data_IF_874150298131
#
_entry.id   IF_874150298131
#
_cell.length_a   1.000
_cell.length_b   1.000
_cell.length_c   1.000
_cell.angle_alpha   90.00
_cell.angle_beta   90.00
_cell.angle_gamma   90.00
#
_symmetry.space_group_name_H-M   'P 1'
#
loop_
_entity.id
_entity.type
_entity.pdbx_description
1 polymer ?
#
# COMPACT_ATOMS: atom_id res chain seq x y z
N UNK A 1 -61.13 -80.71 -24.86
CA UNK A 1 -61.18 -79.64 -23.88
C UNK A 1 -59.71 -79.18 -23.63
N UNK A 2 -59.48 -78.33 -23.54
CA UNK A 2 -57.76 -77.75 -23.56
C UNK A 2 -57.58 -77.03 -22.51
N UNK A 3 -56.65 -77.13 -21.81
CA UNK A 3 -55.97 -76.52 -20.75
C UNK A 3 -54.40 -76.32 -20.59
N UNK A 4 -54.41 -75.38 -20.80
CA UNK A 4 -52.25 -75.27 -20.85
C UNK A 4 -52.29 -75.05 -19.68
N UNK A 5 -50.49 -75.22 -19.58
CA UNK A 5 -49.61 -75.07 -17.78
C UNK A 5 -49.57 -73.51 -17.82
N UNK A 6 -49.30 -73.45 -16.42
CA UNK A 6 -48.63 -71.93 -15.69
C UNK A 6 -47.26 -71.89 -15.82
N UNK A 7 -47.01 -70.98 -16.62
CA UNK A 7 -45.80 -70.56 -16.97
C UNK A 7 -45.08 -69.63 -15.44
N UNK A 8 -44.19 -70.27 -15.01
CA UNK A 8 -43.45 -69.74 -14.23
C UNK A 8 -42.38 -68.49 -14.20
N UNK A 9 -42.93 -67.15 -14.16
CA UNK A 9 -41.95 -66.44 -14.78
C UNK A 9 -40.93 -65.80 -13.89
N UNK A 10 -40.23 -66.28 -13.99
CA UNK A 10 -38.30 -66.31 -13.17
C UNK A 10 -38.04 -64.74 -13.67
N UNK A 11 -38.49 -63.67 -13.44
CA UNK A 11 -38.28 -61.95 -13.16
C UNK A 11 -36.49 -61.80 -13.25
N UNK A 12 -35.78 -61.65 -14.39
CA UNK A 12 -34.33 -61.50 -13.78
C UNK A 12 -34.22 -60.32 -13.44
N UNK A 13 -33.47 -60.21 -11.91
CA UNK A 13 -33.12 -59.39 -11.25
C UNK A 13 -31.97 -58.62 -11.73
N UNK A 14 -31.46 -58.73 -12.83
CA UNK A 14 -30.29 -58.10 -13.14
C UNK A 14 -30.15 -56.66 -14.05
N UNK A 15 -31.52 -56.88 -15.36
CA UNK A 15 -31.67 -55.26 -15.88
C UNK A 15 -32.41 -54.76 -14.81
N UNK A 16 -32.75 -55.00 -14.00
CA UNK A 16 -33.63 -53.44 -12.91
C UNK A 16 -32.35 -53.03 -11.93
N UNK A 17 -31.05 -53.94 -11.73
CA UNK A 17 -29.54 -53.46 -10.93
C UNK A 17 -29.07 -52.43 -12.34
N UNK A 18 -29.07 -52.58 -13.54
CA UNK A 18 -28.55 -51.82 -14.31
C UNK A 18 -29.05 -50.55 -14.95
N UNK A 19 -30.59 -50.77 -14.75
CA UNK A 19 -31.05 -49.41 -15.10
C UNK A 19 -31.39 -48.47 -13.79
N UNK A 20 -30.91 -49.30 -12.41
CA UNK A 20 -30.58 -48.11 -11.06
C UNK A 20 -29.24 -47.19 -10.92
N UNK A 21 -28.38 -47.90 -12.11
CA UNK A 21 -27.29 -47.53 -12.21
C UNK A 21 -26.77 -46.62 -12.86
N UNK A 22 -27.93 -46.54 -14.31
CA UNK A 22 -27.50 -45.77 -15.46
C UNK A 22 -28.18 -44.33 -14.79
N UNK A 23 -29.53 -44.37 -14.11
CA UNK A 23 -29.93 -43.29 -13.67
C UNK A 23 -29.43 -42.23 -12.25
N UNK A 24 -28.57 -43.16 -11.59
CA UNK A 24 -27.44 -42.44 -10.83
C UNK A 24 -26.37 -41.44 -11.43
N UNK A 25 -26.06 -42.14 -12.89
CA UNK A 25 -24.78 -41.41 -13.62
C UNK A 25 -24.83 -39.81 -14.24
N UNK A 26 -26.28 -38.97 -13.94
CA UNK A 26 -26.44 -38.19 -14.77
C UNK A 26 -26.69 -36.66 -13.90
N UNK A 27 -26.07 -36.77 -12.67
CA UNK A 27 -26.02 -35.16 -11.72
C UNK A 27 -24.52 -34.65 -11.88
N UNK A 28 -24.25 -34.86 -13.38
CA UNK A 28 -22.89 -33.37 -13.33
C UNK A 28 -22.64 -32.68 -14.45
N UNK A 29 -23.91 -32.03 -14.44
CA UNK A 29 -24.02 -30.34 -15.02
C UNK A 29 -23.39 -29.19 -14.64
N UNK A 30 -21.90 -29.25 -15.32
CA UNK A 30 -21.24 -28.23 -14.95
C UNK A 30 -21.92 -26.92 -15.69
N UNK A 31 -21.97 -26.27 -15.66
CA UNK A 31 -22.65 -24.88 -16.15
C UNK A 31 -21.68 -23.85 -16.93
N UNK A 32 -21.22 -23.51 -17.74
CA UNK A 32 -20.18 -22.60 -18.04
C UNK A 32 -21.31 -21.51 -17.63
N UNK A 33 -21.13 -20.15 -17.08
CA UNK A 33 -21.80 -18.73 -16.48
C UNK A 33 -20.52 -18.03 -16.59
N UNK A 34 -20.68 -16.58 -16.83
CA UNK A 34 -20.12 -15.51 -17.26
C UNK A 34 -20.37 -14.64 -15.93
N UNK A 35 -19.21 -14.31 -15.05
CA UNK A 35 -20.15 -13.20 -14.04
C UNK A 35 -19.51 -11.77 -14.21
N UNK A 36 -19.83 -10.98 -14.76
CA UNK A 36 -19.30 -9.58 -14.93
C UNK A 36 -18.84 -8.81 -13.31
N UNK A 37 -17.81 -8.47 -13.35
CA UNK A 37 -17.19 -7.59 -12.06
C UNK A 37 -17.73 -5.88 -12.38
N UNK A 38 -17.75 -5.43 -11.60
CA UNK A 38 -17.86 -3.47 -11.99
C UNK A 38 -16.84 -2.83 -11.04
N UNK A 39 -16.42 -3.46 -9.73
CA UNK A 39 -15.40 -2.33 -9.23
C UNK A 39 -13.84 -2.89 -8.83
N UNK A 40 -13.69 -4.46 -8.99
CA UNK A 40 -12.49 -5.32 -8.97
C UNK A 40 -11.92 -6.14 -9.96
N UNK A 41 -11.01 -6.03 -9.94
CA UNK A 41 -10.63 -6.87 -11.40
C UNK A 41 -10.60 -8.06 -11.08
N UNK A 42 -10.32 -8.83 -12.57
CA UNK A 42 -10.83 -10.35 -12.77
C UNK A 42 -9.68 -11.10 -11.72
N UNK A 43 -8.09 -10.04 -12.05
CA UNK A 43 -7.00 -11.24 -11.49
C UNK A 43 -6.56 -11.01 -10.11
N UNK A 44 -7.62 -9.69 -9.44
CA UNK A 44 -7.85 -9.66 -8.05
C UNK A 44 -8.36 -10.64 -6.87
N UNK A 45 -10.07 -10.94 -7.76
CA UNK A 45 -10.74 -11.51 -7.36
C UNK A 45 -10.90 -13.16 -7.79
N UNK A 46 -9.79 -13.54 -8.53
CA UNK A 46 -9.73 -15.04 -9.67
C UNK A 46 -8.78 -15.75 -7.97
N UNK A 47 -7.83 -15.27 -7.59
CA UNK A 47 -7.67 -16.40 -6.23
C UNK A 47 -8.85 -16.83 -5.21
N UNK A 48 -9.71 -15.76 -5.13
CA UNK A 48 -10.62 -16.37 -3.84
C UNK A 48 -11.56 -16.56 -4.77
N UNK A 49 -11.85 -16.56 -5.70
CA UNK A 49 -13.14 -16.97 -6.17
C UNK A 49 -12.55 -18.70 -6.34
N UNK A 50 -11.24 -19.57 -6.91
CA UNK A 50 -10.73 -20.56 -7.34
C UNK A 50 -10.22 -21.40 -5.49
N UNK A 51 -9.96 -20.15 -4.86
CA UNK A 51 -9.86 -21.14 -3.22
C UNK A 51 -11.56 -21.50 -3.01
N UNK A 52 -12.43 -20.66 -3.24
CA UNK A 52 -13.71 -21.23 -3.06
C UNK A 52 -14.39 -22.21 -3.63
N UNK A 53 -14.14 -22.57 -4.94
CA UNK A 53 -14.39 -23.40 -5.88
C UNK A 53 -13.62 -24.37 -5.68
N UNK A 54 -12.12 -24.66 -5.27
CA UNK A 54 -11.53 -25.28 -4.94
C UNK A 54 -11.20 -26.58 -6.24
N UNK A 55 -12.01 -27.71 -6.44
CA UNK A 55 -11.97 -29.01 -7.12
C UNK A 55 -13.15 -29.17 -7.69
N UNK A 56 -13.91 -28.45 -7.29
CA UNK A 56 -15.84 -28.89 -7.56
C UNK A 56 -15.86 -27.89 -8.69
N UNK A 57 -14.77 -27.00 -9.60
CA UNK A 57 -15.55 -25.92 -10.42
C UNK A 57 -13.85 -25.44 -11.29
N UNK A 58 -14.11 -24.68 -11.84
CA UNK A 58 -12.86 -23.88 -12.82
C UNK A 58 -12.83 -22.36 -12.91
N UNK A 59 -12.00 -21.62 -12.42
CA UNK A 59 -12.75 -20.17 -12.50
C UNK A 59 -11.45 -19.72 -13.47
N UNK A 60 -11.66 -19.08 -14.78
CA UNK A 60 -10.41 -18.55 -15.71
C UNK A 60 -11.04 -16.55 -15.55
N UNK A 61 -9.92 -15.78 -15.48
CA UNK A 61 -10.33 -14.76 -15.64
C UNK A 61 -10.12 -14.20 -17.30
N UNK A 62 -10.98 -13.19 -17.59
CA UNK A 62 -11.43 -12.80 -18.93
C UNK A 62 -11.87 -11.18 -18.66
N UNK A 63 -11.26 -10.06 -19.22
CA UNK A 63 -11.45 -8.80 -18.59
C UNK A 63 -11.61 -8.35 -17.73
N UNK A 64 -12.99 -7.89 -17.96
CA UNK A 64 -13.35 -7.40 -16.29
C UNK A 64 -14.53 -9.07 -16.16
N UNK A 65 -14.24 -9.61 -16.19
CA UNK A 65 -14.92 -10.93 -15.94
C UNK A 65 -14.49 -12.05 -15.59
N UNK A 66 -15.40 -12.90 -14.99
CA UNK A 66 -14.53 -14.29 -14.41
C UNK A 66 -15.64 -15.32 -15.19
N UNK A 67 -15.63 -16.33 -15.93
CA UNK A 67 -15.98 -17.16 -16.88
C UNK A 67 -15.60 -18.61 -15.98
N UNK A 68 -17.01 -19.00 -15.45
CA UNK A 68 -16.75 -20.15 -13.98
C UNK A 68 -17.69 -21.14 -14.57
N UNK A 69 -16.94 -22.57 -14.45
CA UNK A 69 -17.56 -23.87 -14.96
C UNK A 69 -17.65 -24.89 -13.25
N UNK A 70 -18.79 -24.69 -13.10
CA UNK A 70 -19.17 -25.45 -11.98
C UNK A 70 -20.96 -25.15 -11.72
N UNK A 71 -21.02 -26.70 -10.69
CA UNK A 71 -22.28 -26.76 -11.09
C UNK A 71 -23.00 -25.35 -10.31
N UNK A 72 -24.58 -25.55 -11.07
CA UNK A 72 -25.30 -24.18 -10.70
C UNK A 72 -25.60 -23.52 -8.96
N UNK A 73 -25.80 -24.21 -8.60
CA UNK A 73 -25.79 -24.20 -7.03
C UNK A 73 -24.54 -23.38 -6.18
N UNK A 74 -22.93 -23.84 -6.85
CA UNK A 74 -21.98 -23.77 -6.36
C UNK A 74 -21.74 -22.26 -7.14
N UNK A 75 -22.31 -21.29 -8.47
CA UNK A 75 -22.44 -20.08 -9.25
C UNK A 75 -22.94 -19.31 -8.52
N UNK A 76 -24.24 -19.68 -7.99
CA UNK A 76 -24.90 -19.08 -7.25
C UNK A 76 -24.77 -18.38 -5.90
N UNK A 77 -23.98 -19.28 -5.43
CA UNK A 77 -22.99 -19.02 -3.98
C UNK A 77 -21.42 -18.21 -4.18
N UNK A 78 -21.00 -18.49 -5.17
CA UNK A 78 -19.94 -17.83 -5.67
C UNK A 78 -20.46 -16.24 -6.07
N UNK A 79 -21.81 -16.08 -6.64
CA UNK A 79 -22.25 -14.65 -7.28
C UNK A 79 -22.75 -13.87 -5.49
N UNK A 80 -23.52 -14.85 -4.76
CA UNK A 80 -22.98 -14.31 -3.56
C UNK A 80 -22.23 -13.71 -2.86
N UNK A 81 -21.09 -14.48 -2.83
CA UNK A 81 -19.48 -14.12 -2.57
C UNK A 81 -19.23 -12.94 -3.45
N UNK A 82 -19.26 -12.55 -4.84
CA UNK A 82 -19.00 -12.24 -5.90
C UNK A 82 -19.22 -10.62 -5.07
N UNK A 83 -20.85 -10.23 -4.71
CA UNK A 83 -21.50 -9.36 -4.48
C UNK A 83 -21.20 -8.48 -3.36
N UNK A 84 -20.52 -9.28 -2.49
CA UNK A 84 -19.68 -8.86 -1.12
C UNK A 84 -18.17 -8.37 -1.30
N UNK A 85 -17.71 -8.47 -2.28
CA UNK A 85 -16.10 -8.15 -2.47
C UNK A 85 -15.93 -7.80 -3.61
N UNK A 86 -17.25 -7.29 -4.43
CA UNK A 86 -16.82 -6.78 -5.85
C UNK A 86 -17.49 -5.16 -5.14
N UNK A 87 -16.78 -4.09 -4.31
CA UNK A 87 -17.24 -3.28 -4.01
C UNK A 87 -15.97 -1.92 -4.21
N UNK A 88 -16.70 -0.88 -4.62
CA UNK A 88 -15.92 0.41 -4.82
C UNK A 88 -14.91 0.50 -3.85
N UNK A 89 -13.57 0.66 -4.63
CA UNK A 89 -12.63 1.35 -3.91
C UNK A 89 -12.62 2.63 -3.22
N UNK A 90 -12.38 3.16 -1.94
CA UNK A 90 -12.39 4.08 -1.46
C UNK A 90 -11.14 5.34 -2.16
N UNK A 91 -11.56 6.49 -2.15
CA UNK A 91 -10.63 7.47 -2.61
C UNK A 91 -9.72 8.15 -1.64
N UNK A 92 -8.77 8.00 -1.38
CA UNK A 92 -7.73 8.31 -0.03
C UNK A 92 -6.65 9.28 -0.84
N UNK A 93 -6.89 10.22 0.20
CA UNK A 93 -5.83 11.58 0.14
C UNK A 93 -4.44 11.31 1.29
N UNK A 94 -3.82 11.20 1.09
CA UNK A 94 -2.60 10.66 1.67
C UNK A 94 -1.78 12.03 1.80
N UNK A 95 -2.01 13.01 3.16
CA UNK A 95 -0.76 14.15 3.67
C UNK A 95 0.38 13.52 4.08
N UNK A 96 1.77 13.62 3.65
CA UNK A 96 2.93 13.80 4.59
C UNK A 96 3.27 15.03 4.85
N UNK A 97 3.64 15.19 6.46
CA UNK A 97 4.54 16.08 6.76
C UNK A 97 5.40 15.90 7.56
N UNK A 98 6.46 16.97 6.69
CA UNK A 98 7.86 16.15 7.39
C UNK A 98 8.31 17.56 7.55
N UNK A 99 7.48 18.35 8.94
CA UNK A 99 8.30 19.53 9.22
C UNK A 99 9.40 19.73 10.40
N UNK A 100 10.58 20.32 9.90
CA UNK A 100 11.51 20.28 10.83
C UNK A 100 11.59 21.26 11.52
N UNK A 101 10.06 21.79 12.12
CA UNK A 101 9.99 22.81 13.00
C UNK A 101 10.39 22.66 14.26
N UNK A 102 11.98 23.56 14.86
CA UNK A 102 12.56 23.62 16.12
C UNK A 102 11.08 23.84 16.78
N UNK A 103 10.54 22.42 17.54
CA UNK A 103 9.67 22.80 18.47
C UNK A 103 9.99 23.31 20.06
N UNK A 104 9.83 24.83 19.67
CA UNK A 104 10.45 25.25 21.31
C UNK A 104 9.15 25.50 21.79
N UNK A 105 9.29 24.37 23.01
CA UNK A 105 8.52 23.88 23.88
C UNK A 105 8.48 25.46 24.68
N UNK A 106 7.30 26.07 24.57
CA UNK A 106 7.00 27.70 25.29
C UNK A 106 6.35 27.35 26.65
N UNK A 107 7.28 27.36 27.24
CA UNK A 107 7.03 27.52 29.18
C UNK A 107 8.00 28.60 29.34
N UNK A 108 7.92 29.70 28.81
CA UNK A 108 8.66 30.63 29.07
C UNK A 108 8.38 31.91 28.14
N UNK A 109 7.76 32.98 29.11
CA UNK A 109 7.20 34.30 28.71
C UNK A 109 8.68 35.21 28.03
N UNK A 110 8.94 35.12 27.19
CA UNK A 110 10.22 36.02 26.56
C UNK A 110 9.75 36.17 25.37
N UNK A 111 9.35 37.65 24.89
CA UNK A 111 9.07 38.09 23.22
C UNK A 111 10.44 37.84 22.30
N UNK A 112 10.57 36.99 22.05
CA UNK A 112 11.55 36.93 20.81
C UNK A 112 11.43 37.14 19.39
N UNK A 113 11.25 38.45 19.26
CA UNK A 113 11.23 38.69 18.01
C UNK A 113 11.75 37.86 16.56
N UNK A 114 11.99 37.10 16.26
CA UNK A 114 12.46 36.35 15.24
C UNK A 114 11.79 37.14 14.05
N UNK A 115 13.53 37.77 13.06
CA UNK A 115 13.59 38.07 11.73
C UNK A 115 14.14 37.06 10.90
N UNK A 116 12.95 36.01 10.58
CA UNK A 116 13.46 34.86 9.96
C UNK A 116 12.98 34.93 8.54
N UNK A 117 13.27 34.83 7.54
CA UNK A 117 12.96 35.01 5.90
C UNK A 117 12.25 33.33 6.01
N UNK A 118 11.03 32.99 6.30
CA UNK A 118 10.86 31.60 6.50
C UNK A 118 10.94 30.96 5.23
N UNK A 119 12.02 29.80 5.24
CA UNK A 119 12.33 29.19 4.03
C UNK A 119 11.27 27.88 3.94
N UNK A 120 10.24 28.22 3.30
CA UNK A 120 8.99 27.28 2.98
C UNK A 120 9.41 26.35 2.33
N UNK A 121 10.31 25.56 2.81
CA UNK A 121 11.43 24.23 2.27
C UNK A 121 10.68 23.11 2.68
N UNK A 122 10.33 22.73 4.39
CA UNK A 122 9.36 21.84 4.73
C UNK A 122 7.61 22.31 4.09
N UNK A 123 7.45 21.42 3.44
CA UNK A 123 5.99 21.08 2.37
C UNK A 123 5.30 20.26 2.68
N UNK A 124 3.92 20.05 3.28
CA UNK A 124 3.24 19.18 3.55
C UNK A 124 3.28 18.51 1.97
N UNK A 125 3.44 17.32 1.47
CA UNK A 125 3.34 16.45 0.28
C UNK A 125 2.00 15.82 0.33
N UNK A 126 1.46 15.82 -0.30
CA UNK A 126 -0.35 15.26 -0.74
C UNK A 126 -0.03 14.56 -2.01
N UNK A 127 -1.18 12.84 -1.92
CA UNK A 127 -1.00 12.66 -3.28
C UNK A 127 -2.44 11.57 -2.94
N UNK A 128 -3.30 11.90 -3.80
CA UNK A 128 -4.24 10.87 -4.22
C UNK A 128 -4.37 9.26 -4.90
N UNK A 129 -4.57 8.25 -3.99
CA UNK A 129 -4.40 6.84 -4.46
C UNK A 129 -6.02 6.35 -3.61
N UNK A 130 -6.45 5.29 -4.92
CA UNK A 130 -7.58 4.48 -4.61
C UNK A 130 -6.71 3.39 -3.48
N UNK A 131 -7.82 3.36 -3.05
CA UNK A 131 -7.78 2.01 -1.64
C UNK A 131 -6.71 0.81 -2.39
N UNK A 132 -5.82 0.10 -1.51
CA UNK A 132 -4.98 -0.98 -2.06
C UNK A 132 -3.83 -0.34 -3.56
N UNK A 133 -3.79 0.87 -3.89
CA UNK A 133 -3.31 1.24 -4.97
C UNK A 133 -1.99 1.72 -5.04
N UNK A 134 -0.89 0.97 -4.54
CA UNK A 134 0.50 2.15 -5.03
C UNK A 134 0.31 3.55 -5.31
N UNK A 135 0.89 4.74 -4.60
CA UNK A 135 1.35 6.01 -5.35
C UNK A 135 2.72 6.49 -4.99
N UNK A 136 3.05 7.20 -5.53
CA UNK A 136 4.26 7.87 -6.14
C UNK A 136 4.20 9.57 -6.05
N UNK A 137 4.36 10.19 -5.25
CA UNK A 137 5.18 11.83 -5.36
C UNK A 137 6.62 11.91 -5.33
N UNK A 138 7.28 12.43 -6.41
CA UNK A 138 8.63 12.36 -6.31
C UNK A 138 9.11 13.88 -7.01
N UNK A 139 9.54 15.30 -6.24
CA UNK A 139 10.20 16.24 -6.58
C UNK A 139 11.63 15.87 -6.58
N UNK A 140 12.51 17.11 -7.59
CA UNK A 140 13.74 16.80 -6.93
C UNK A 140 14.21 18.20 -7.88
N UNK A 141 15.83 18.08 -7.87
CA UNK A 141 16.95 18.77 -8.91
C UNK A 141 17.65 18.04 -9.07
N UNK A 142 18.46 18.22 -10.48
CA UNK A 142 19.47 17.84 -10.51
C UNK A 142 20.79 18.82 -10.41
N UNK A 143 21.33 18.86 -9.38
CA UNK A 143 22.77 19.44 -9.37
C UNK A 143 23.76 19.22 -9.60
N UNK A 144 25.27 19.73 -10.34
CA UNK A 144 26.28 19.73 -10.43
C UNK A 144 27.15 19.09 -9.38
N UNK A 145 27.99 18.50 -8.85
CA UNK A 145 28.76 18.53 -8.16
C UNK A 145 30.65 18.14 -8.29
N UNK A 146 31.28 19.40 -7.82
CA UNK A 146 32.11 19.33 -9.01
C UNK A 146 33.63 18.60 -7.65
N UNK A 147 34.05 17.61 -8.02
CA UNK A 147 34.93 17.12 -7.18
C UNK A 147 36.38 17.77 -7.75
N UNK A 148 37.45 18.05 -6.71
CA UNK A 148 38.54 18.51 -7.51
C UNK A 148 40.19 17.12 -6.61
N UNK A 149 40.12 16.46 -7.73
CA UNK A 149 41.38 15.75 -7.53
C UNK A 149 42.91 16.13 -7.81
N UNK A 150 44.12 15.64 -6.88
CA UNK A 150 45.27 16.09 -7.48
C UNK A 150 45.65 15.06 -8.10
N UNK A 151 46.14 15.19 -9.18
CA UNK A 151 47.01 13.96 -9.97
C UNK A 151 48.38 13.11 -9.55
N UNK A 152 49.06 12.53 -9.64
CA UNK A 152 50.75 11.94 -9.34
C UNK A 152 51.24 12.98 -9.28
N UNK A 153 51.57 14.07 -10.60
CA UNK A 153 51.96 15.01 -10.56
C UNK A 153 51.84 16.79 -10.82
N UNK A 154 50.91 16.27 -9.14
CA UNK A 154 50.25 17.94 -8.50
C UNK A 154 49.48 18.54 -9.46
N UNK A 155 49.19 18.16 -10.67
CA UNK A 155 47.92 18.66 -11.55
C UNK A 155 46.22 18.83 -10.63
N UNK A 156 45.90 19.63 -10.62
CA UNK A 156 44.44 19.72 -10.42
C UNK A 156 43.38 20.03 -11.32
N UNK A 157 42.83 18.38 -11.36
CA UNK A 157 41.71 18.07 -12.44
C UNK A 157 40.41 17.90 -11.59
N UNK A 158 39.37 18.69 -12.43
CA UNK A 158 38.21 19.31 -11.88
C UNK A 158 37.15 18.38 -12.60
N UNK A 159 36.30 17.32 -11.91
CA UNK A 159 35.55 16.34 -12.59
C UNK A 159 34.16 16.93 -12.02
N UNK A 160 33.03 17.54 -12.86
CA UNK A 160 31.73 17.48 -12.47
C UNK A 160 30.55 16.68 -13.16
N UNK A 161 30.01 16.11 -12.04
CA UNK A 161 29.18 14.97 -11.57
C UNK A 161 27.46 15.66 -11.48
N UNK A 162 26.77 15.07 -12.18
CA UNK A 162 25.25 15.69 -11.94
C UNK A 162 24.63 14.55 -10.92
N UNK A 163 24.25 15.08 -9.87
CA UNK A 163 23.61 14.50 -8.83
C UNK A 163 22.28 14.93 -8.85
N UNK A 164 20.74 13.63 -8.93
CA UNK A 164 19.63 13.98 -8.44
C UNK A 164 19.41 14.09 -7.06
N UNK A 165 18.76 14.77 -6.78
CA UNK A 165 18.15 15.57 -4.93
C UNK A 165 17.19 15.51 -4.89
N UNK A 166 16.17 14.25 -4.29
CA UNK A 166 15.01 14.36 -4.70
C UNK A 166 14.11 14.27 -3.18
N UNK A 167 13.04 14.73 -3.41
CA UNK A 167 11.79 14.56 -1.86
C UNK A 167 10.80 13.69 -2.41
N UNK A 168 10.10 13.11 -1.46
CA UNK A 168 8.82 12.65 -1.73
C UNK A 168 8.78 11.31 -1.29
N UNK A 169 7.34 10.54 -1.27
CA UNK A 169 7.26 9.54 -0.86
C UNK A 169 6.23 8.38 -1.53
N UNK A 170 6.43 7.19 -1.25
CA UNK A 170 5.62 5.99 -1.91
C UNK A 170 5.03 5.37 -0.84
N UNK A 171 3.31 5.14 -0.89
CA UNK A 171 2.96 4.91 -0.02
C UNK A 171 1.46 3.88 -0.56
N UNK A 172 1.36 3.20 0.30
CA UNK A 172 -0.10 2.49 0.18
C UNK A 172 -0.86 2.02 1.21
N UNK A 173 -1.69 2.11 1.14
CA UNK A 173 -2.72 2.60 1.76
C UNK A 173 -3.88 1.28 1.81
N UNK A 174 -4.07 0.87 2.86
CA UNK A 174 -5.63 0.02 2.85
C UNK A 174 -6.16 0.06 4.26
N UNK A 175 -7.79 0.18 3.87
CA UNK A 175 -9.11 0.91 5.02
C UNK A 175 -9.64 -0.60 5.52
N UNK A 176 -9.43 -1.20 6.53
CA UNK A 176 -10.64 -2.00 7.12
C UNK A 176 -11.40 -1.46 8.69
N UNK A 177 -12.62 -1.16 8.14
CA UNK A 177 -13.09 -0.34 9.01
C UNK A 177 -13.21 1.11 9.07
N UNK A 178 -12.40 1.53 9.99
CA UNK A 178 -12.09 3.21 10.76
C UNK A 178 -10.19 2.99 10.33
N UNK A 179 -10.04 2.00 10.42
CA UNK A 179 -8.70 1.52 11.04
C UNK A 179 -7.88 1.58 9.25
N UNK A 180 -6.76 2.80 8.80
CA UNK A 180 -6.05 2.62 8.23
C UNK A 180 -4.58 1.89 7.96
N UNK A 181 -4.35 0.87 7.31
CA UNK A 181 -3.03 0.51 7.38
C UNK A 181 -1.88 1.30 6.26
N UNK A 182 -1.39 1.60 6.52
CA UNK A 182 -0.39 2.22 5.65
C UNK A 182 1.11 1.65 5.31
N UNK A 183 1.91 1.12 4.22
CA UNK A 183 2.46 1.20 4.07
C UNK A 183 3.89 2.37 3.22
N UNK A 184 4.78 2.91 3.81
CA UNK A 184 5.17 4.52 3.79
C UNK A 184 6.63 4.32 3.29
N UNK A 185 7.21 4.88 2.33
CA UNK A 185 8.73 5.00 1.75
C UNK A 185 8.82 6.58 1.73
N UNK A 186 9.30 7.54 2.53
CA UNK A 186 10.00 8.65 2.36
C UNK A 186 11.23 9.06 2.33
N UNK A 187 11.31 9.90 1.62
CA UNK A 187 12.96 10.54 0.63
C UNK A 187 12.92 11.76 0.34
N UNK A 188 13.70 12.24 1.84
CA UNK A 188 14.03 13.58 1.68
C UNK A 188 15.39 14.16 1.71
N UNK A 189 15.89 13.99 0.42
CA UNK A 189 17.18 14.82 -0.21
C UNK A 189 17.35 16.35 0.11
N UNK A 190 18.35 16.85 0.74
CA UNK A 190 18.39 18.39 0.88
C UNK A 190 19.74 18.80 0.75
N UNK A 191 20.56 19.57 0.39
CA UNK A 191 21.53 20.18 0.30
C UNK A 191 22.01 20.87 2.14
N UNK A 192 23.62 20.20 1.85
CA UNK A 192 24.08 20.61 3.66
C UNK A 192 24.36 21.94 3.55
N UNK A 193 23.68 22.27 4.73
CA UNK A 193 24.12 23.59 4.70
C UNK A 193 25.71 24.38 5.09
N UNK A 194 26.19 23.37 5.64
CA UNK A 194 27.55 23.32 6.22
C UNK A 194 28.82 22.87 5.00
N UNK A 195 28.54 22.25 4.37
CA UNK A 195 29.12 22.16 3.12
C UNK A 195 28.36 21.66 1.75
N UNK A 196 28.44 23.10 0.81
CA UNK A 196 27.78 23.33 -0.22
C UNK A 196 27.91 22.00 -1.82
N UNK A 197 28.58 21.10 -1.17
CA UNK A 197 29.06 19.60 -2.07
C UNK A 197 28.83 18.54 -1.18
N UNK A 198 28.06 18.55 0.09
CA UNK A 198 27.18 17.65 1.10
C UNK A 198 26.09 17.50 0.28
N UNK A 199 24.99 16.02 0.19
CA UNK A 199 23.91 16.23 0.02
C UNK A 199 23.65 14.92 1.16
N UNK A 200 23.11 15.17 1.93
CA UNK A 200 22.29 15.38 3.16
C UNK A 200 21.36 14.35 2.51
N UNK A 201 21.01 12.88 2.88
CA UNK A 201 20.27 11.99 2.33
C UNK A 201 19.50 11.45 3.68
N UNK A 202 17.89 11.48 3.46
CA UNK A 202 17.01 10.78 4.70
C UNK A 202 16.30 9.79 3.99
N UNK A 203 15.98 8.82 4.62
CA UNK A 203 14.86 7.47 4.10
C UNK A 203 14.38 7.08 5.20
N UNK A 204 13.26 6.81 4.84
CA UNK A 204 12.53 5.91 6.17
C UNK A 204 11.20 5.43 5.41
N UNK A 205 11.01 4.17 6.19
CA UNK A 205 10.65 3.04 5.51
C UNK A 205 9.72 2.34 6.81
N UNK A 206 8.51 2.59 6.52
CA UNK A 206 7.79 1.93 8.11
C UNK A 206 6.22 1.72 7.60
N UNK A 207 5.92 0.57 8.24
CA UNK A 207 4.34 0.36 8.45
C UNK A 207 3.56 0.89 9.62
N UNK A 208 2.63 1.25 9.69
CA UNK A 208 1.71 2.36 10.61
C UNK A 208 0.52 1.57 10.59
N UNK A 209 -0.23 1.82 11.53
CA UNK A 209 -1.40 1.66 11.72
C UNK A 209 -2.42 2.70 12.20
N UNK A 210 -3.37 3.04 12.15
CA UNK A 210 -4.03 4.43 12.76
C UNK A 210 -5.47 5.06 12.21
N UNK A 211 -6.17 5.58 12.84
CA UNK A 211 -7.54 5.97 12.16
C UNK A 211 -7.73 6.89 11.22
N UNK A 212 -8.74 6.73 10.20
CA UNK A 212 -8.38 7.61 9.60
C UNK A 212 -8.88 9.04 9.60
N UNK A 213 -8.62 9.77 8.84
CA UNK A 213 -8.56 11.66 9.60
C UNK A 213 -7.47 11.98 10.80
N UNK A 214 -6.94 11.16 11.57
CA UNK A 214 -5.99 11.72 12.31
C UNK A 214 -4.41 11.89 11.58
N UNK A 215 -3.41 12.22 12.46
CA UNK A 215 -2.13 12.59 12.02
C UNK A 215 -1.50 11.56 13.38
N UNK A 216 -1.42 10.31 11.95
CA UNK A 216 -0.26 9.13 12.87
C UNK A 216 1.05 9.79 12.85
N UNK A 217 2.02 9.64 13.58
CA UNK A 217 3.33 10.16 13.99
C UNK A 217 4.37 8.82 13.44
N UNK A 218 5.19 8.80 12.37
CA UNK A 218 5.66 7.57 11.93
C UNK A 218 7.08 7.53 12.43
N UNK A 219 7.98 8.78 12.18
CA UNK A 219 9.06 9.00 12.62
C UNK A 219 9.85 10.21 14.33
N UNK A 220 10.44 10.44 14.96
CA UNK A 220 10.82 11.14 15.68
C UNK A 220 12.40 11.15 15.99
N UNK A 221 13.38 11.98 15.69
CA UNK A 221 14.22 11.82 16.09
C UNK A 221 15.08 12.81 17.29
N UNK A 222 15.18 12.91 18.26
CA UNK A 222 15.58 14.10 19.30
C UNK A 222 16.82 14.32 19.52
N UNK A 223 17.64 15.05 19.14
CA UNK A 223 18.80 14.71 19.72
C UNK A 223 19.10 15.87 21.01
N UNK A 224 18.99 15.42 22.53
CA UNK A 224 19.23 16.15 23.97
C UNK A 224 20.69 16.23 23.78
N UNK A 225 21.24 17.00 23.64
CA UNK A 225 22.51 17.12 24.05
C UNK A 225 22.59 17.62 25.85
N UNK A 226 23.22 17.08 26.56
CA UNK A 226 22.98 16.88 27.99
C UNK A 226 24.25 17.70 28.01
N UNK A 227 24.36 18.93 28.57
CA UNK A 227 25.66 19.72 28.74
C UNK A 227 25.90 20.00 30.19
N UNK A 228 26.54 19.39 30.94
CA UNK A 228 26.48 19.61 32.15
C UNK A 228 27.12 21.46 32.59
N UNK A 229 26.66 22.11 32.87
CA UNK A 229 26.96 23.57 33.19
C UNK A 229 27.27 23.43 34.28
N UNK A 230 29.05 24.12 34.18
CA UNK A 230 29.85 24.83 34.98
C UNK A 230 29.61 26.55 34.80
N UNK A 231 29.05 26.93 35.93
CA UNK A 231 28.62 28.68 36.11
C UNK A 231 29.55 29.58 35.85
N UNK A 232 29.74 30.36 34.91
CA UNK A 232 30.45 31.21 34.58
C UNK A 232 31.09 31.73 33.25
N UNK A 233 30.08 31.78 32.39
CA UNK A 233 30.58 32.48 31.03
C UNK A 233 29.03 32.85 30.52
N UNK A 234 29.59 34.21 29.80
CA UNK A 234 27.71 34.56 28.83
C UNK A 234 28.48 33.81 27.13
N UNK A 235 27.62 32.72 26.68
CA UNK A 235 27.75 31.76 25.93
C UNK A 235 26.70 32.30 25.01
N UNK A 236 27.10 33.03 24.20
CA UNK A 236 26.22 32.99 22.34
C UNK A 236 25.90 31.74 21.93
N UNK A 237 25.40 30.80 22.65
CA UNK A 237 24.63 29.23 22.04
C UNK A 237 23.81 29.41 21.08
N UNK A 238 23.81 29.12 19.99
CA UNK A 238 23.09 29.15 18.72
C UNK A 238 22.85 27.21 18.86
N UNK A 239 22.21 27.41 19.40
CA UNK A 239 21.53 25.49 19.72
C UNK A 239 20.54 25.10 18.46
N UNK A 240 21.27 24.62 17.60
CA UNK A 240 20.53 23.75 16.28
C UNK A 240 20.46 22.44 16.79
N UNK A 241 19.25 21.77 17.34
CA UNK A 241 18.82 21.08 17.73
C UNK A 241 17.80 20.51 16.37
N UNK A 242 18.71 19.38 15.93
CA UNK A 242 17.18 18.76 14.54
C UNK A 242 16.61 17.78 14.95
N UNK A 243 15.52 18.15 15.52
CA UNK A 243 14.48 17.26 16.11
C UNK A 243 13.16 17.61 14.71
N UNK A 244 13.03 16.55 14.17
CA UNK A 244 12.08 16.37 12.87
C UNK A 244 11.70 15.27 13.96
N UNK A 245 10.05 15.58 12.89
CA UNK A 245 8.91 14.60 13.26
C UNK A 245 8.10 14.38 11.83
N UNK A 246 8.23 13.34 11.34
CA UNK A 246 7.38 12.92 9.90
C UNK A 246 5.84 12.61 10.40
N UNK A 247 5.07 13.16 9.83
CA UNK A 247 3.83 12.82 10.38
C UNK A 247 3.02 12.14 8.73
N UNK A 248 2.00 11.49 9.25
CA UNK A 248 0.85 11.31 7.73
C UNK A 248 -0.47 10.98 8.28
N UNK A 249 -1.22 12.20 7.28
CA UNK A 249 -3.03 11.56 7.73
C UNK A 249 -3.51 11.07 6.54
N UNK A 250 -4.29 9.90 6.63
CA UNK A 250 -4.90 9.89 5.31
C UNK A 250 -6.63 10.34 5.83
N UNK A 251 -7.15 11.10 4.43
CA UNK A 251 -8.25 11.44 4.29
C UNK A 251 -9.22 10.36 3.37
N UNK A 252 -10.61 9.96 3.61
CA UNK A 252 -11.32 9.64 3.00
C UNK A 252 -11.99 10.77 2.10
N UNK A 253 -12.16 10.86 0.69
CA UNK A 253 -12.37 11.43 -0.44
C UNK A 253 -13.90 11.18 -1.19
N UNK A 254 -14.75 11.78 -0.65
CA UNK A 254 -16.40 11.35 -1.33
C UNK A 254 -16.32 11.23 -2.92
#
# INVERSE_FOLDING_TARGET
MSTPPAEKMDMPLRPLLASLLLSFSLTALAATEVLPLNHRTSAELLPAAQSFLGKNGTVSAFENKLIVNASPEQIDSLRSLLAQLDTAPRRLLISVDNNDSNFQDNRGSARIIHYGTANREGGMQQVQASEGSPALIQVGQSIPVTSTSTDGYGRIQSDTQYRNVTQGFYVTASVTGDTVHLNISTNNDRMSQERPDVVSVQSTDTKVSGKLGEWITLAGVNQQSQSERSASALSYSTQRGENMTLRVKVDEMD
#
